data_IF_849841737699
#
_entry.id   IF_849841737699
#
_cell.length_a   1.000
_cell.length_b   1.000
_cell.length_c   1.000
_cell.angle_alpha   90.00
_cell.angle_beta   90.00
_cell.angle_gamma   90.00
#
_symmetry.space_group_name_H-M   'P 1'
#
loop_
_entity.id
_entity.type
_entity.pdbx_description
1 polymer ?
#
# COMPACT_ATOMS: atom_id res chain seq x y z
N UNK A 1 -13.46 -5.39 -21.56
CA UNK A 1 -13.04 -5.75 -20.01
C UNK A 1 -14.24 -5.13 -19.08
N UNK A 2 -15.26 -4.70 -19.48
CA UNK A 2 -16.62 -4.67 -18.14
C UNK A 2 -16.20 -3.63 -17.09
N UNK A 3 -15.82 -2.68 -17.60
CA UNK A 3 -15.24 -1.33 -16.55
C UNK A 3 -15.78 -0.01 -18.01
N UNK A 4 -16.42 1.10 -16.76
CA UNK A 4 -16.81 2.34 -17.37
C UNK A 4 -16.06 3.13 -17.35
N UNK A 5 -14.71 3.66 -16.33
CA UNK A 5 -13.91 4.80 -16.06
C UNK A 5 -13.00 5.26 -16.90
N UNK A 6 -12.54 6.15 -17.52
CA UNK A 6 -11.42 6.47 -17.91
C UNK A 6 -9.92 5.72 -17.20
N UNK A 7 -10.17 6.06 -16.20
CA UNK A 7 -8.64 5.59 -15.51
C UNK A 7 -8.54 4.24 -15.36
N UNK A 8 -9.89 3.45 -15.46
CA UNK A 8 -9.73 1.86 -15.50
C UNK A 8 -9.15 1.37 -16.32
N UNK A 9 -10.15 2.11 -17.72
CA UNK A 9 -9.37 1.94 -19.25
C UNK A 9 -7.79 2.30 -19.08
N UNK A 10 -7.60 3.13 -18.78
CA UNK A 10 -6.12 3.76 -18.87
C UNK A 10 -5.07 2.55 -18.57
N UNK A 11 -5.63 2.39 -17.35
CA UNK A 11 -4.66 1.18 -16.15
C UNK A 11 -4.83 -0.14 -16.82
N UNK A 12 -5.46 -0.59 -17.64
CA UNK A 12 -5.70 -1.99 -18.34
C UNK A 12 -4.87 -1.47 -19.42
N UNK A 13 -5.02 -0.37 -20.32
CA UNK A 13 -4.41 -0.17 -21.73
C UNK A 13 -2.75 0.01 -21.60
N UNK A 14 -2.32 0.75 -20.12
CA UNK A 14 -1.11 0.63 -19.37
C UNK A 14 -0.44 -0.75 -19.74
N UNK A 15 -0.78 -1.21 -18.64
CA UNK A 15 -0.92 -2.91 -18.71
C UNK A 15 -0.52 -3.99 -19.89
N UNK A 16 -1.92 -4.00 -20.57
CA UNK A 16 -1.49 -4.71 -21.72
C UNK A 16 -0.44 -4.16 -23.18
N UNK A 17 -0.21 -2.72 -22.84
CA UNK A 17 0.85 -2.41 -23.99
C UNK A 17 2.12 -2.93 -23.38
N UNK A 18 2.04 -2.72 -22.05
CA UNK A 18 3.57 -3.03 -21.64
C UNK A 18 3.85 -4.56 -21.37
N UNK A 19 2.35 -5.30 -21.45
CA UNK A 19 3.16 -6.94 -21.24
C UNK A 19 2.92 -7.57 -23.39
N UNK A 20 2.61 -6.66 -24.21
CA UNK A 20 2.39 -6.53 -25.43
C UNK A 20 4.31 -6.47 -25.56
N UNK A 21 4.55 -5.57 -25.29
CA UNK A 21 6.22 -5.16 -25.81
C UNK A 21 6.82 -6.11 -25.25
N UNK A 22 6.45 -7.03 -23.49
CA UNK A 22 7.42 -7.78 -23.28
C UNK A 22 7.58 -8.78 -24.27
N UNK A 23 6.09 -9.66 -24.45
CA UNK A 23 5.97 -10.71 -25.32
C UNK A 23 6.31 -10.60 -26.96
N UNK A 24 6.29 -9.53 -27.65
CA UNK A 24 7.22 -9.41 -28.37
C UNK A 24 8.99 -9.45 -28.61
N UNK A 25 9.21 -9.26 -26.99
CA UNK A 25 11.04 -8.96 -27.42
C UNK A 25 11.22 -10.50 -26.09
N UNK A 26 10.39 -11.18 -25.97
CA UNK A 26 10.71 -12.34 -25.20
C UNK A 26 10.84 -12.29 -23.60
N UNK A 27 10.18 -11.47 -23.25
CA UNK A 27 10.69 -11.20 -21.96
C UNK A 27 8.86 -11.23 -20.98
N UNK A 28 9.73 -11.55 -19.44
CA UNK A 28 8.27 -12.51 -18.75
C UNK A 28 7.23 -11.29 -18.70
N UNK A 29 6.22 -11.91 -18.51
CA UNK A 29 4.95 -10.67 -18.25
C UNK A 29 5.32 -9.86 -16.73
N UNK A 30 4.46 -8.68 -16.96
CA UNK A 30 4.35 -7.57 -16.16
C UNK A 30 3.73 -7.62 -15.29
N UNK A 31 3.03 -8.29 -13.99
CA UNK A 31 1.59 -8.25 -13.32
C UNK A 31 2.00 -7.49 -12.05
N UNK A 32 1.10 -6.50 -11.63
CA UNK A 32 1.11 -5.40 -10.80
C UNK A 32 0.38 -6.48 -9.36
N UNK A 33 0.70 -6.75 -8.23
CA UNK A 33 0.01 -7.32 -7.60
C UNK A 33 -0.82 -6.50 -6.41
N UNK A 34 -2.06 -6.91 -5.60
CA UNK A 34 -2.96 -6.08 -4.93
C UNK A 34 -2.42 -5.40 -3.78
N UNK A 35 -1.34 -6.00 -3.19
CA UNK A 35 -0.71 -4.97 -2.20
C UNK A 35 0.14 -4.21 -2.93
N UNK A 36 0.26 -4.05 -4.18
CA UNK A 36 1.44 -3.17 -4.90
C UNK A 36 0.64 -1.45 -5.49
N UNK A 37 -0.12 -1.83 -6.06
CA UNK A 37 -1.26 -0.86 -6.65
C UNK A 37 -2.68 -1.38 -6.73
N UNK A 38 -3.55 -0.13 -6.71
CA UNK A 38 -5.07 -0.48 -7.03
C UNK A 38 -5.10 -0.79 -8.52
N UNK A 39 -3.83 -0.73 -9.72
CA UNK A 39 -4.23 -1.22 -10.93
C UNK A 39 -4.05 -2.41 -10.37
N UNK A 40 -3.42 -3.35 -9.75
CA UNK A 40 -2.92 -4.94 -9.38
C UNK A 40 -4.97 -5.03 -8.95
N UNK A 41 -5.61 -4.29 -7.76
CA UNK A 41 -6.91 -4.64 -7.35
C UNK A 41 -7.93 -4.82 -8.41
N UNK A 42 -7.47 -3.41 -9.47
CA UNK A 42 -8.33 -3.60 -10.58
C UNK A 42 -8.66 -4.82 -12.12
N UNK A 43 -7.03 -5.07 -11.79
CA UNK A 43 -6.83 -6.36 -12.84
C UNK A 43 -7.64 -7.47 -11.96
N UNK A 44 -7.08 -7.77 -11.14
CA UNK A 44 -7.79 -8.90 -10.36
C UNK A 44 -8.91 -8.87 -9.90
N UNK A 45 -9.61 -8.24 -9.30
CA UNK A 45 -10.71 -8.06 -9.50
C UNK A 45 -11.76 -8.68 -10.42
N UNK A 46 -11.39 -7.98 -11.78
CA UNK A 46 -12.04 -8.17 -13.10
C UNK A 46 -12.23 -9.20 -13.98
N UNK A 47 -10.20 -10.25 -13.42
CA UNK A 47 -10.29 -11.38 -13.83
C UNK A 47 -11.46 -12.50 -12.76
N UNK A 48 -11.35 -12.16 -11.47
CA UNK A 48 -11.49 -13.00 -10.26
C UNK A 48 -13.28 -12.43 -10.16
N UNK A 49 -13.47 -11.91 -10.04
CA UNK A 49 -15.20 -11.06 -10.16
C UNK A 49 -16.38 -11.59 -11.29
N UNK A 50 -15.30 -11.34 -12.48
CA UNK A 50 -16.30 -10.97 -13.51
C UNK A 50 -16.67 -9.97 -13.73
N UNK A 51 -17.66 -9.32 -14.44
CA UNK A 51 -18.70 -8.26 -14.66
C UNK A 51 -19.72 -8.36 -15.16
N UNK A 52 -20.79 -8.83 -14.46
CA UNK A 52 -22.14 -8.96 -14.88
C UNK A 52 -22.59 -7.51 -15.00
N UNK A 53 -22.88 -6.46 -14.16
CA UNK A 53 -22.59 -4.69 -14.29
C UNK A 53 -21.01 -4.16 -14.37
N UNK A 54 -21.30 -2.78 -15.30
CA UNK A 54 -19.59 -2.48 -15.17
C UNK A 54 -19.38 -2.23 -14.17
N UNK A 55 -17.81 -2.70 -13.62
CA UNK A 55 -17.11 -2.79 -12.65
C UNK A 55 -16.45 -0.84 -12.14
N UNK A 56 -16.45 -0.47 -11.26
CA UNK A 56 -16.26 0.53 -10.84
C UNK A 56 -15.25 0.66 -9.89
N UNK A 57 -13.98 1.43 -9.93
CA UNK A 57 -13.39 1.41 -8.57
C UNK A 57 -13.62 1.62 -7.10
N UNK A 58 -14.92 2.49 -7.11
CA UNK A 58 -15.10 2.76 -6.13
C UNK A 58 -15.86 1.53 -5.04
N UNK A 59 -16.37 0.52 -5.62
CA UNK A 59 -16.76 -0.44 -5.12
C UNK A 59 -16.03 -1.36 -4.95
N UNK A 60 -14.50 -1.31 -4.92
CA UNK A 60 -13.61 -1.83 -5.16
C UNK A 60 -13.15 -2.14 -3.22
N UNK A 61 -12.83 -3.03 -2.56
CA UNK A 61 -12.08 -3.65 -1.54
C UNK A 61 -10.88 -3.41 -1.49
N UNK A 62 -9.58 -3.00 -1.77
CA UNK A 62 -8.52 -2.62 -1.46
C UNK A 62 -7.97 -3.44 0.34
N UNK A 63 -7.67 -4.43 0.39
CA UNK A 63 -7.54 -4.96 1.63
C UNK A 63 -6.43 -4.11 2.65
N UNK A 64 -5.17 -3.40 1.58
CA UNK A 64 -4.39 -2.76 2.06
C UNK A 64 -4.15 -1.14 1.92
N UNK A 65 -5.37 -0.69 2.28
CA UNK A 65 -5.32 0.83 2.09
C UNK A 65 -4.42 1.57 2.40
N UNK A 66 -3.63 1.36 3.95
CA UNK A 66 -2.95 2.35 3.88
C UNK A 66 -1.66 2.37 3.28
N UNK A 67 -1.34 1.10 2.79
CA UNK A 67 -0.14 0.72 1.76
C UNK A 67 -0.24 1.72 0.34
N UNK A 68 -1.56 1.54 0.23
CA UNK A 68 -1.98 1.78 -1.42
C UNK A 68 -2.17 3.48 -1.29
N UNK A 69 -1.89 4.17 -0.55
CA UNK A 69 -2.36 5.58 -0.63
C UNK A 69 -1.90 6.40 -1.86
N UNK A 70 -2.41 7.90 -2.44
CA UNK A 70 -2.31 8.40 -3.37
C UNK A 70 -1.02 9.14 -3.52
N UNK A 71 -0.31 9.40 -1.70
CA UNK A 71 0.74 10.16 -2.09
C UNK A 71 2.13 9.70 -1.94
N UNK A 72 1.79 8.01 -2.14
CA UNK A 72 3.38 7.34 -2.03
C UNK A 72 3.22 6.52 -3.39
N UNK A 73 2.73 6.51 -4.39
CA UNK A 73 2.38 5.99 -5.71
C UNK A 73 3.60 6.00 -6.30
N UNK A 74 4.09 6.93 -6.50
CA UNK A 74 5.60 7.22 -7.03
C UNK A 74 6.56 6.35 -6.23
N UNK A 75 6.62 6.11 -5.04
CA UNK A 75 7.92 5.54 -4.24
C UNK A 75 7.34 4.06 -4.31
N UNK A 76 6.13 3.81 -4.67
CA UNK A 76 5.68 2.12 -5.21
C UNK A 76 6.15 1.64 -6.21
N UNK A 77 5.72 2.48 -7.54
CA UNK A 77 5.55 2.33 -8.79
C UNK A 77 6.75 2.95 -9.39
N UNK A 78 7.11 3.97 -9.42
CA UNK A 78 8.76 4.48 -10.16
C UNK A 78 9.61 3.24 -10.58
N UNK A 79 10.09 3.11 -9.09
CA UNK A 79 11.07 1.73 -9.55
C UNK A 79 11.08 0.92 -10.71
N UNK A 80 9.29 0.00 -10.52
CA UNK A 80 8.98 -0.33 -11.78
C UNK A 80 9.06 0.21 -12.85
N UNK A 81 8.10 1.24 -13.09
CA UNK A 81 8.53 1.54 -14.24
C UNK A 81 10.07 2.26 -14.75
N UNK A 82 11.39 2.30 -13.78
CA UNK A 82 12.40 2.25 -14.64
C UNK A 82 12.51 1.03 -15.01
N UNK A 83 12.58 -0.03 -14.13
CA UNK A 83 13.43 -1.52 -14.31
C UNK A 83 12.03 -1.76 -15.83
N UNK A 84 11.18 -1.21 -16.26
CA UNK A 84 10.48 -1.17 -17.31
C UNK A 84 10.97 -0.52 -18.70
N UNK A 85 11.67 0.45 -18.43
CA UNK A 85 12.22 1.16 -19.27
C UNK A 85 11.41 2.79 -19.20
N UNK A 86 10.11 2.84 -19.22
CA UNK A 86 9.08 3.80 -19.05
C UNK A 86 9.56 5.03 -18.14
N UNK A 87 10.15 5.01 -16.79
CA UNK A 87 10.48 6.08 -15.88
C UNK A 87 12.50 6.54 -16.63
N UNK A 88 12.47 7.28 -16.89
CA UNK A 88 13.78 8.12 -17.14
C UNK A 88 14.54 8.05 -15.84
N UNK A 89 15.45 8.30 -16.31
CA UNK A 89 16.80 8.37 -14.75
C UNK A 89 16.43 9.78 -13.86
N UNK A 90 16.06 10.92 -14.40
CA UNK A 90 16.24 11.72 -14.26
C UNK A 90 14.70 11.66 -12.81
N UNK A 91 13.80 10.61 -13.23
CA UNK A 91 12.33 10.68 -12.55
C UNK A 91 12.67 10.00 -11.36
N UNK A 92 13.81 9.12 -11.39
CA UNK A 92 14.07 7.68 -10.49
C UNK A 92 14.83 8.53 -9.44
N UNK A 93 16.15 9.50 -10.00
CA UNK A 93 16.37 10.45 -9.25
C UNK A 93 16.29 11.36 -8.27
N UNK A 94 15.01 11.72 -8.46
CA UNK A 94 13.79 13.09 -8.28
C UNK A 94 13.59 11.86 -7.03
N UNK A 95 13.03 10.96 -7.86
CA UNK A 95 12.33 10.09 -6.75
C UNK A 95 13.39 9.52 -4.97
N UNK A 96 14.22 9.05 -5.12
CA UNK A 96 15.70 8.97 -4.52
C UNK A 96 15.82 9.87 -3.56
N UNK A 97 15.98 11.02 -4.07
CA UNK A 97 16.21 12.63 -3.08
C UNK A 97 15.09 12.92 -2.37
N UNK A 98 13.87 12.58 -2.94
CA UNK A 98 12.81 12.90 -1.89
C UNK A 98 12.59 11.93 -0.89
N UNK A 99 12.96 10.57 -1.24
CA UNK A 99 13.12 9.54 0.04
C UNK A 99 14.42 9.92 0.72
N UNK A 100 15.30 10.11 0.26
CA UNK A 100 16.12 10.30 1.17
C UNK A 100 15.60 11.74 2.25
N UNK A 101 15.28 12.99 1.99
CA UNK A 101 15.03 13.69 2.34
C UNK A 101 13.96 13.46 3.42
N UNK A 102 12.70 12.71 3.31
CA UNK A 102 12.06 12.21 4.22
C UNK A 102 13.00 11.51 5.06
N UNK A 103 13.50 10.39 5.05
CA UNK A 103 14.26 9.62 5.48
C UNK A 103 15.24 10.45 6.58
N UNK A 104 15.36 11.68 5.97
CA UNK A 104 16.62 12.48 7.07
C UNK A 104 15.75 13.22 7.92
N UNK A 105 14.53 13.82 7.53
CA UNK A 105 13.92 14.60 8.16
C UNK A 105 13.14 13.80 9.64
N UNK A 106 12.70 12.04 9.46
CA UNK A 106 12.13 11.61 10.04
C UNK A 106 13.40 11.18 10.80
N UNK A 107 14.55 10.59 10.83
CA UNK A 107 15.56 10.64 11.93
C UNK A 107 15.95 11.85 12.65
N UNK A 108 15.91 13.17 11.95
CA UNK A 108 15.78 14.19 12.67
C UNK A 108 14.71 14.85 13.41
N UNK A 109 13.63 14.29 13.64
CA UNK A 109 12.89 14.40 14.84
C UNK A 109 12.67 13.47 15.07
N UNK A 110 13.18 12.47 15.47
CA UNK A 110 13.12 11.32 16.50
C UNK A 110 14.16 11.64 17.19
N UNK A 111 15.25 12.49 16.50
CA UNK A 111 16.44 12.74 17.66
C UNK A 111 16.51 13.70 18.20
N UNK A 112 15.66 15.33 17.99
CA UNK A 112 15.26 16.77 18.28
C UNK A 112 14.43 16.19 19.35
N UNK A 113 14.87 17.30 20.47
CA UNK A 113 14.13 17.09 21.80
C UNK A 113 13.42 18.39 21.93
N UNK A 114 12.21 18.58 22.70
CA UNK A 114 11.71 19.73 23.30
C UNK A 114 10.79 20.05 24.14
N UNK A 115 11.19 21.00 24.72
CA UNK A 115 11.15 20.90 26.37
C UNK A 115 9.60 21.91 26.18
N UNK A 116 8.71 21.56 27.25
CA UNK A 116 7.41 21.75 27.30
C UNK A 116 6.90 23.39 26.91
N UNK A 117 7.90 24.29 27.78
CA UNK A 117 7.38 25.83 27.54
C UNK A 117 7.45 26.38 26.23
N UNK A 118 8.60 25.26 25.42
CA UNK A 118 8.21 26.03 23.87
C UNK A 118 6.88 25.37 23.18
N UNK A 119 6.44 24.15 22.99
CA UNK A 119 5.60 23.52 22.76
C UNK A 119 4.35 24.01 23.55
N UNK A 120 3.78 24.03 25.01
CA UNK A 120 2.72 23.73 25.43
C UNK A 120 1.48 24.94 25.11
N UNK A 121 2.41 26.40 24.87
CA UNK A 121 1.16 27.22 24.11
C UNK A 121 0.48 26.66 22.86
N UNK A 122 1.24 26.03 21.72
CA UNK A 122 0.81 25.61 20.87
C UNK A 122 -0.17 24.34 20.89
N UNK A 123 0.00 23.43 21.63
CA UNK A 123 -0.68 22.15 22.21
C UNK A 123 -1.96 22.29 23.28
N UNK A 124 -2.12 23.84 23.44
CA UNK A 124 -3.13 24.38 24.42
C UNK A 124 -4.03 24.77 23.02
N UNK A 125 -3.42 25.98 22.40
CA UNK A 125 -4.29 26.51 21.02
C UNK A 125 -4.51 24.99 20.47
N UNK A 126 -4.09 24.06 20.18
CA UNK A 126 -4.45 22.76 19.43
C UNK A 126 -5.65 22.00 19.98
N UNK A 127 -5.76 21.79 21.83
CA UNK A 127 -6.71 21.52 22.72
C UNK A 127 -5.97 19.36 22.69
N UNK A 128 -4.73 19.91 22.66
CA UNK A 128 -3.95 18.77 22.99
C UNK A 128 -3.59 18.72 24.38
N UNK A 129 -2.95 17.35 24.87
CA UNK A 129 -2.49 17.02 25.94
C UNK A 129 -0.98 18.30 26.58
N UNK A 130 -0.93 19.00 27.50
CA UNK A 130 0.16 19.49 27.72
C UNK A 130 1.44 18.75 27.80
N UNK A 131 2.68 18.78 27.77
CA UNK A 131 3.76 18.33 28.07
C UNK A 131 4.12 18.42 29.37
N UNK A 132 4.59 17.38 29.86
CA UNK A 132 5.30 17.25 31.54
C UNK A 132 6.36 17.06 31.74
N UNK A 133 7.12 17.07 30.34
CA UNK A 133 8.42 16.95 30.45
C UNK A 133 9.13 16.90 28.85
N UNK A 134 10.46 16.91 28.94
CA UNK A 134 11.26 16.64 28.05
C UNK A 134 10.74 15.85 26.97
N UNK A 135 10.45 15.90 25.64
CA UNK A 135 9.88 14.52 24.76
C UNK A 135 10.59 14.90 23.36
N UNK A 136 10.84 13.75 22.69
CA UNK A 136 11.19 13.60 21.15
C UNK A 136 9.70 14.58 20.22
N UNK A 137 10.39 15.51 18.98
CA UNK A 137 9.33 16.38 18.71
C UNK A 137 8.74 15.35 17.35
N UNK A 138 9.05 13.96 17.29
CA UNK A 138 8.49 13.30 16.73
C UNK A 138 6.92 12.46 17.09
N UNK A 139 7.10 12.73 18.92
CA UNK A 139 6.03 12.06 19.49
C UNK A 139 5.38 13.11 20.14
N UNK A 140 5.79 14.18 19.64
CA UNK A 140 4.44 15.24 19.50
C UNK A 140 3.66 15.65 18.32
N UNK A 141 4.47 15.11 16.98
CA UNK A 141 3.94 15.08 15.86
C UNK A 141 3.09 13.81 15.26
N UNK A 142 3.40 12.84 15.72
CA UNK A 142 2.16 11.69 16.01
C UNK A 142 0.65 11.94 16.66
N UNK A 143 0.42 12.64 17.29
CA UNK A 143 -0.45 12.94 17.98
C UNK A 143 -1.47 13.63 16.43
N UNK A 144 -2.70 13.52 16.59
CA UNK A 144 -3.67 13.51 15.53
C UNK A 144 -4.18 14.65 15.13
N UNK A 145 -3.75 15.87 16.35
CA UNK A 145 -4.48 17.49 16.52
C UNK A 145 -3.20 18.10 15.77
N UNK A 146 -2.29 17.54 15.54
CA UNK A 146 -0.66 18.66 15.14
C UNK A 146 -0.20 18.11 13.80
N UNK A 147 0.08 19.22 13.05
CA UNK A 147 0.64 18.93 11.58
C UNK A 147 1.86 19.63 11.85
N UNK A 148 2.34 18.73 10.37
CA UNK A 148 3.68 19.37 11.03
C UNK A 148 3.88 21.34 10.71
N UNK A 149 2.97 21.54 9.22
CA UNK A 149 2.65 23.03 10.05
C UNK A 149 2.82 23.74 11.13
N UNK A 150 1.85 23.33 11.71
CA UNK A 150 2.11 23.51 13.33
C UNK A 150 3.27 23.62 14.15
N UNK A 151 4.00 23.27 13.65
CA UNK A 151 5.46 23.16 14.44
C UNK A 151 6.35 23.89 13.62
N UNK A 152 6.05 24.46 12.70
CA UNK A 152 6.90 26.03 12.36
C UNK A 152 7.46 26.94 12.99
N UNK A 153 6.56 27.17 14.25
CA UNK A 153 7.30 27.88 15.17
C UNK A 153 8.36 28.00 15.64
N UNK A 154 8.80 26.41 15.83
CA UNK A 154 9.82 25.93 16.98
C UNK A 154 11.02 26.00 15.51
N UNK A 155 11.54 27.13 15.71
CA UNK A 155 13.30 27.60 14.72
C UNK A 155 13.90 26.30 14.29
N UNK A 156 13.84 25.54 15.15
CA UNK A 156 15.31 24.66 14.87
C UNK A 156 14.30 23.74 13.47
N UNK A 157 13.49 23.29 13.49
CA UNK A 157 12.59 22.69 12.69
C UNK A 157 12.69 23.59 11.42
N UNK A 158 12.02 24.84 11.71
CA UNK A 158 11.93 25.78 10.40
C UNK A 158 13.28 26.01 9.65
N UNK A 159 14.23 25.99 9.95
CA UNK A 159 15.40 26.31 9.63
C UNK A 159 16.22 24.94 8.86
N UNK A 160 16.06 23.69 10.07
CA UNK A 160 16.23 22.40 9.20
C UNK A 160 15.62 22.27 7.97
N UNK A 161 14.49 22.44 7.47
CA UNK A 161 13.80 22.64 6.31
C UNK A 161 14.16 23.76 5.48
N UNK A 162 14.58 24.76 5.50
CA UNK A 162 14.85 25.73 4.66
C UNK A 162 16.58 24.93 3.97
N UNK A 163 17.23 24.70 4.76
CA UNK A 163 18.50 24.31 4.78
C UNK A 163 18.59 23.24 4.10
N UNK A 164 17.70 21.88 4.44
CA UNK A 164 17.88 20.47 3.29
C UNK A 164 16.54 21.09 2.44
N UNK A 165 16.13 22.39 1.84
CA UNK A 165 15.29 22.68 0.96
C UNK A 165 14.37 21.37 0.99
N UNK A 166 13.49 21.22 2.10
CA UNK A 166 12.12 20.24 2.17
C UNK A 166 11.49 20.91 1.57
N UNK A 167 10.70 20.44 0.40
CA UNK A 167 8.84 21.02 0.14
C UNK A 167 8.11 20.39 0.56
N UNK A 168 6.52 20.86 0.45
CA UNK A 168 5.29 20.56 0.79
C UNK A 168 5.43 18.58 0.51
N UNK A 169 5.84 17.99 -0.21
CA UNK A 169 5.58 16.41 -0.22
C UNK A 169 6.62 16.00 0.53
N UNK A 170 7.20 16.27 0.49
CA UNK A 170 8.47 15.76 1.83
C UNK A 170 7.90 15.51 3.34
N UNK A 171 7.39 16.74 4.24
CA UNK A 171 6.66 17.29 5.19
C UNK A 171 5.54 16.32 5.57
N UNK A 172 4.74 16.18 4.59
CA UNK A 172 3.52 15.40 4.61
C UNK A 172 3.57 13.93 4.69
N UNK A 173 4.72 13.39 4.16
CA UNK A 173 4.96 12.51 3.69
C UNK A 173 5.52 11.81 4.94
N UNK A 174 6.45 12.68 5.61
CA UNK A 174 6.79 12.44 7.30
C UNK A 174 5.61 12.67 8.16
N UNK A 175 4.49 13.54 8.24
CA UNK A 175 3.45 13.21 8.86
C UNK A 175 2.80 12.17 8.60
N UNK A 176 2.49 11.70 7.93
CA UNK A 176 1.79 10.69 7.32
C UNK A 176 2.30 9.39 7.94
N UNK A 177 3.69 9.49 7.47
CA UNK A 177 4.35 7.98 8.58
C UNK A 177 4.34 8.11 9.87
N UNK A 178 4.80 9.33 10.79
CA UNK A 178 5.06 9.38 12.30
C UNK A 178 3.40 8.79 12.62
N UNK A 179 2.25 9.67 11.94
CA UNK A 179 0.68 9.52 12.88
C UNK A 179 0.75 8.05 12.24
N UNK A 180 0.87 7.41 11.23
CA UNK A 180 0.53 5.94 10.97
C UNK A 180 1.42 4.68 10.84
N UNK A 181 2.85 5.25 11.74
CA UNK A 181 3.46 4.04 11.48
C UNK A 181 3.19 2.86 12.26
N UNK A 182 2.71 2.69 13.43
CA UNK A 182 2.12 1.32 14.24
C UNK A 182 0.63 1.04 12.61
N UNK A 183 0.20 1.48 12.12
CA UNK A 183 -0.60 0.33 11.30
C UNK A 183 -0.05 0.49 10.08
N UNK A 184 0.84 1.37 9.21
CA UNK A 184 1.51 0.86 8.11
C UNK A 184 2.26 -0.61 8.38
N UNK A 185 2.90 -0.57 9.52
CA UNK A 185 3.66 -1.71 9.99
C UNK A 185 2.65 -2.76 10.10
N UNK A 186 1.73 -2.84 10.88
CA UNK A 186 0.87 -4.04 11.17
C UNK A 186 0.41 -4.58 9.76
N UNK A 187 -0.13 -3.55 8.62
CA UNK A 187 -0.40 -4.27 7.62
C UNK A 187 0.65 -4.46 6.66
N UNK A 188 1.89 -3.68 6.45
CA UNK A 188 2.59 -4.29 6.02
C UNK A 188 3.04 -5.67 6.63
N UNK A 189 3.14 -6.57 7.54
CA UNK A 189 2.85 -7.71 8.27
C UNK A 189 2.23 -8.53 7.94
N UNK A 190 0.59 -7.84 7.53
CA UNK A 190 -0.57 -8.79 7.05
C UNK A 190 -0.42 -8.90 6.14
N UNK A 191 0.23 -7.89 4.98
CA UNK A 191 0.34 -8.64 4.06
C UNK A 191 1.45 -9.50 2.87
N UNK A 192 2.80 -9.26 4.04
CA UNK A 192 4.22 -10.38 3.77
C UNK A 192 3.37 -11.87 4.10
N UNK A 193 2.53 -11.72 5.26
CA UNK A 193 1.99 -13.15 5.68
C UNK A 193 1.25 -13.87 4.54
N UNK A 194 0.36 -13.03 4.13
CA UNK A 194 -0.36 -13.44 2.71
C UNK A 194 0.47 -14.05 1.68
N UNK A 195 1.64 -13.31 1.40
CA UNK A 195 2.15 -13.44 0.15
C UNK A 195 3.26 -14.86 0.22
N UNK A 196 3.35 -14.94 2.04
CA UNK A 196 4.50 -15.96 1.75
C UNK A 196 3.03 -17.63 1.92
N UNK A 197 2.10 -17.09 2.12
CA UNK A 197 1.38 -18.32 2.02
C UNK A 197 0.60 -18.66 1.03
N UNK A 198 1.01 -17.85 0.16
CA UNK A 198 0.69 -18.28 -1.54
C UNK A 198 1.61 -19.61 -1.97
N UNK A 199 2.83 -19.95 -1.44
CA UNK A 199 3.33 -21.35 -2.42
C UNK A 199 3.08 -21.89 -1.34
N UNK A 200 2.27 -22.00 -0.44
CA UNK A 200 1.23 -23.33 0.17
C UNK A 200 0.81 -24.31 -0.56
N UNK A 201 1.73 -25.50 -0.81
CA UNK A 201 0.79 -26.46 -0.84
C UNK A 201 -0.37 -26.51 -0.77
N UNK A 202 -1.89 -27.01 -1.51
CA UNK A 202 -3.22 -27.35 -1.24
C UNK A 202 -3.28 -29.23 -1.50
N UNK A 203 -3.28 -30.10 -0.49
CA UNK A 203 -3.26 -31.38 -0.90
C UNK A 203 -4.11 -32.15 -2.29
N UNK A 204 -3.69 -32.68 -2.76
CA UNK A 204 -4.41 -33.14 -4.28
C UNK A 204 -6.02 -33.58 -3.81
N UNK A 205 -6.18 -34.37 -2.38
CA UNK A 205 -7.52 -35.06 -1.97
C UNK A 205 -8.29 -34.03 -1.11
N UNK A 206 -7.85 -32.91 -1.14
CA UNK A 206 -8.80 -32.04 -0.23
C UNK A 206 -10.14 -31.60 -0.43
N UNK A 207 -10.93 -31.86 -0.25
CA UNK A 207 -12.21 -31.78 0.33
C UNK A 207 -12.76 -30.56 0.18
N UNK A 208 -13.13 -29.68 -0.67
CA UNK A 208 -13.72 -28.09 -0.30
C UNK A 208 -15.13 -28.19 -0.18
N UNK A 209 -15.96 -29.16 -0.46
CA UNK A 209 -16.89 -29.31 0.32
C UNK A 209 -17.55 -29.40 1.71
N UNK A 210 -16.31 -29.82 2.13
CA UNK A 210 -16.50 -29.60 3.47
C UNK A 210 -16.54 -27.92 4.30
N UNK A 211 -15.79 -27.04 3.68
CA UNK A 211 -15.79 -25.91 4.01
C UNK A 211 -16.98 -25.37 3.90
N UNK A 212 -18.12 -25.33 4.51
CA UNK A 212 -19.27 -24.44 4.51
C UNK A 212 -19.05 -22.68 4.72
N UNK A 213 -17.86 -22.37 5.00
CA UNK A 213 -17.63 -20.66 5.41
C UNK A 213 -17.19 -20.45 3.60
N UNK A 214 -16.83 -21.71 2.79
CA UNK A 214 -16.68 -21.02 1.60
C UNK A 214 -17.96 -20.39 0.85
N UNK A 215 -17.29 -19.11 -0.03
CA UNK A 215 -18.83 -18.83 -0.98
C UNK A 215 -19.20 -20.32 -2.00
N UNK A 216 -20.66 -20.36 -2.40
CA UNK A 216 -20.84 -21.26 -3.22
C UNK A 216 -19.84 -21.70 -4.37
N UNK A 217 -19.73 -20.29 -5.15
CA UNK A 217 -19.10 -20.12 -5.96
C UNK A 217 -17.87 -20.26 -5.82
N UNK A 218 -16.89 -19.72 -5.17
CA UNK A 218 -15.46 -20.24 -4.89
C UNK A 218 -15.64 -21.77 -4.54
N UNK A 219 -16.11 -22.58 -3.76
CA UNK A 219 -16.15 -24.21 -3.70
C UNK A 219 -16.74 -24.61 -4.87
N UNK A 220 -17.67 -24.28 -5.74
CA UNK A 220 -17.54 -25.36 -6.82
C UNK A 220 -16.86 -25.08 -7.87
N UNK A 221 -16.04 -23.33 -7.88
CA UNK A 221 -14.45 -23.39 -8.83
C UNK A 221 -13.49 -24.39 -8.37
N UNK A 222 -13.14 -24.42 -6.83
CA UNK A 222 -12.33 -24.89 -6.71
C UNK A 222 -12.33 -26.22 -6.21
N UNK A 223 -13.37 -26.58 -6.22
CA UNK A 223 -13.68 -28.62 -6.65
C UNK A 223 -13.27 -28.88 -8.14
N UNK A 224 -14.09 -28.09 -9.13
CA UNK A 224 -13.29 -28.08 -10.06
C UNK A 224 -12.10 -27.90 -10.67
N UNK A 225 -11.36 -26.89 -10.34
CA UNK A 225 -10.36 -26.30 -10.97
C UNK A 225 -9.05 -27.40 -10.19
N UNK A 226 -9.10 -27.84 -8.77
CA UNK A 226 -8.09 -28.33 -7.94
C UNK A 226 -7.34 -27.69 -7.91
N UNK A 227 -6.80 -26.64 -7.48
CA UNK A 227 -5.58 -25.55 -7.31
C UNK A 227 -4.61 -26.72 -6.66
N UNK A 228 -3.05 -26.88 -7.16
CA UNK A 228 -2.21 -27.34 -6.50
C UNK A 228 -1.34 -26.22 -5.20
N UNK A 229 -1.85 -24.68 -5.02
CA UNK A 229 -1.30 -24.04 -4.54
C UNK A 229 -2.43 -22.75 -4.16
N UNK A 230 -2.09 -21.82 -3.02
CA UNK A 230 -2.78 -21.07 -3.04
C UNK A 230 -3.12 -19.96 -3.68
N UNK A 231 -2.01 -19.61 -4.30
CA UNK A 231 -1.74 -18.66 -5.48
C UNK A 231 -2.49 -19.16 -6.47
N UNK A 232 -2.40 -20.82 -6.74
CA UNK A 232 -3.83 -20.86 -7.81
C UNK A 232 -4.53 -20.66 -7.50
N UNK A 233 -5.39 -21.09 -6.85
CA UNK A 233 -6.37 -20.77 -5.75
C UNK A 233 -6.79 -19.28 -6.01
N UNK A 234 -6.50 -18.71 -5.55
CA UNK A 234 -6.36 -17.04 -5.66
C UNK A 234 -6.58 -16.38 -6.94
N UNK A 235 -5.51 -16.80 -8.19
CA UNK A 235 -6.37 -16.71 -9.54
C UNK A 235 -7.61 -17.04 -10.30
N UNK A 236 -8.06 -18.27 -9.46
CA UNK A 236 -9.28 -19.00 -9.86
C UNK A 236 -10.64 -17.97 -10.07
N UNK A 237 -11.29 -17.40 -10.97
CA UNK A 237 -12.35 -16.76 -11.35
C UNK A 237 -13.33 -17.01 -10.21
N UNK A 238 -13.93 -15.95 -9.38
CA UNK A 238 -14.54 -16.46 -8.21
C UNK A 238 -14.45 -16.79 -7.14
N UNK A 239 -13.13 -16.91 -6.81
CA UNK A 239 -12.58 -17.10 -5.27
C UNK A 239 -11.81 -15.83 -4.60
N UNK A 240 -12.82 -15.46 -3.64
CA UNK A 240 -12.06 -14.56 -3.16
C UNK A 240 -11.12 -13.79 -1.85
N UNK A 241 -10.34 -13.39 -2.01
CA UNK A 241 -9.44 -13.22 -0.76
C UNK A 241 -9.88 -13.19 0.39
N UNK A 242 -11.17 -13.31 1.08
CA UNK A 242 -12.02 -14.31 2.19
C UNK A 242 -11.64 -15.95 1.71
N UNK A 243 -12.35 -16.18 0.93
CA UNK A 243 -12.26 -17.72 0.23
C UNK A 243 -10.83 -17.83 0.53
N UNK A 244 -9.74 -17.81 0.38
CA UNK A 244 -8.28 -18.15 0.42
C UNK A 244 -8.20 -17.86 2.34
N UNK A 245 -8.58 -16.83 2.75
CA UNK A 245 -7.83 -16.70 4.07
C UNK A 245 -9.31 -17.60 4.97
N UNK A 246 -10.26 -18.55 4.44
CA UNK A 246 -11.12 -19.53 5.27
C UNK A 246 -10.58 -20.81 4.59
N UNK A 247 -9.84 -21.10 3.16
CA UNK A 247 -9.01 -22.41 3.13
C UNK A 247 -7.49 -22.55 4.05
N UNK A 248 -6.81 -21.23 4.27
CA UNK A 248 -5.51 -21.16 5.38
C UNK A 248 -6.26 -21.52 6.65
N UNK A 249 -6.94 -20.92 7.42
CA UNK A 249 -7.49 -21.43 8.51
C UNK A 249 -8.02 -22.52 8.55
N UNK A 250 -8.42 -23.49 7.57
CA UNK A 250 -8.77 -24.63 7.59
C UNK A 250 -7.28 -25.59 7.63
N UNK A 251 -6.33 -25.13 6.78
CA UNK A 251 -5.30 -25.78 6.82
C UNK A 251 -4.44 -25.65 8.05
N UNK A 252 -4.91 -24.94 9.33
CA UNK A 252 -3.95 -24.32 10.17
C UNK A 252 -3.08 -23.82 10.33
N UNK A 253 -3.26 -22.51 8.79
CA UNK A 253 -2.31 -21.62 9.07
C UNK A 253 -2.72 -20.37 9.30
#
# INVERSE_FOLDING_TARGET
>A
NGTTGYEEAACQGLMAGINAHNKVHGRSEFVLEREEAYIGVLIDDLITKGTEEPYRMFTSRAEFRILLRQDNADVRLTPRAYELGLAKEDQIKRLEQKVNKVTELEKWLSHESVEPEILNPLLEAKSTSPLKQKVKLNTVLARPQIELVDLMEYQPLANYILDQGLGREEWEQVEIKEKYQGYIEKERENAKKLTRLEDLSIPEDFDYTKLKSLSYEAREKLSKVRPVTIKQAKRISGVSPSDISVLLVYMGR
#
